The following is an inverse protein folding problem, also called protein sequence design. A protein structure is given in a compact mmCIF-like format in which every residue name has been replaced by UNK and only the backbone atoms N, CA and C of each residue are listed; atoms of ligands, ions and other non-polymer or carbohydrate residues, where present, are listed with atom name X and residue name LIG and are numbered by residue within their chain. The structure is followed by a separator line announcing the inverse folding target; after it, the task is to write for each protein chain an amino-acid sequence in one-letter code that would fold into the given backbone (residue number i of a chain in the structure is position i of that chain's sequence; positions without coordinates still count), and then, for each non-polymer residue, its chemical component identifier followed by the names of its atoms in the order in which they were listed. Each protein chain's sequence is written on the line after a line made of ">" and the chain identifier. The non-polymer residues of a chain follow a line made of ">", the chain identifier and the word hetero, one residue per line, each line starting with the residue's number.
data_IF_305312132123
#
_entry.id   IF_305312132123
#
_cell.length_a   1.000
_cell.length_b   1.000
_cell.length_c   1.000
_cell.angle_alpha   90.00
_cell.angle_beta   90.00
_cell.angle_gamma   90.00
#
_symmetry.space_group_name_H-M   'P 1'
#
loop_
_entity.id
_entity.type
_entity.pdbx_description
1 polymer ?
#
# COMPACT_ATOMS: atom_id res chain seq x y z
N UNK A 1 10.87 4.59 11.57
CA UNK A 1 9.70 4.50 11.43
C UNK A 1 8.83 5.53 10.61
N UNK A 2 8.22 5.24 9.00
CA UNK A 2 7.60 6.04 8.67
C UNK A 2 6.65 5.91 8.25
N UNK A 3 5.67 7.09 8.70
CA UNK A 3 4.28 7.15 8.25
C UNK A 3 3.75 7.89 7.03
N UNK A 4 3.15 7.54 6.30
CA UNK A 4 2.89 7.63 4.51
C UNK A 4 1.28 7.73 4.37
N UNK A 5 0.88 8.65 3.79
CA UNK A 5 -0.59 8.93 3.23
C UNK A 5 -0.18 9.29 1.67
N UNK A 6 -0.53 8.66 0.41
CA UNK A 6 -0.37 8.97 -0.92
C UNK A 6 -1.75 8.78 -1.16
N UNK A 7 -2.25 10.04 -1.81
CA UNK A 7 -3.51 9.70 -2.86
C UNK A 7 -3.35 9.34 -4.81
N UNK A 8 -3.71 8.38 -5.09
CA UNK A 8 -3.35 8.41 -6.50
C UNK A 8 -4.88 8.30 -7.41
N UNK A 9 -4.82 8.93 -8.35
CA UNK A 9 -6.16 8.95 -9.61
C UNK A 9 -6.37 7.77 -10.17
N UNK A 10 -7.32 7.26 -10.02
CA UNK A 10 -7.95 5.69 -10.80
C UNK A 10 -8.40 6.60 -12.14
N UNK A 11 -7.55 5.54 -13.49
CA UNK A 11 -8.09 6.29 -14.62
C UNK A 11 -9.22 5.80 -14.67
N UNK A 12 -9.81 7.08 -16.13
CA UNK A 12 -11.59 6.60 -16.25
C UNK A 12 -11.96 5.40 -16.70
N UNK A 13 -12.97 4.84 -16.31
CA UNK A 13 -13.56 3.33 -16.47
C UNK A 13 -12.53 1.99 -16.21
N UNK A 14 -11.75 2.16 -15.57
CA UNK A 14 -10.94 1.71 -14.46
C UNK A 14 -11.42 0.77 -13.27
N UNK A 15 -12.27 1.21 -12.92
CA UNK A 15 -13.09 0.93 -11.49
C UNK A 15 -13.37 -0.70 -11.02
N UNK A 16 -13.22 -1.28 -12.59
CA UNK A 16 -13.73 -2.67 -12.13
C UNK A 16 -12.14 -3.81 -12.05
N UNK A 17 -11.38 -3.12 -12.56
CA UNK A 17 -10.19 -3.33 -12.24
C UNK A 17 -9.53 -3.19 -11.04
N UNK A 18 -10.24 -2.32 -10.24
CA UNK A 18 -9.75 -1.83 -9.24
C UNK A 18 -10.50 -2.78 -8.04
N UNK A 19 -11.72 -3.32 -8.54
CA UNK A 19 -12.43 -3.58 -8.23
C UNK A 19 -11.65 -5.37 -7.88
N UNK A 20 -11.15 -5.98 -8.99
CA UNK A 20 -10.66 -7.25 -9.11
C UNK A 20 -8.85 -7.21 -8.29
N UNK A 21 -8.98 -6.28 -8.29
CA UNK A 21 -7.05 -5.52 -7.93
C UNK A 21 -7.58 -6.21 -6.06
N UNK A 22 -8.57 -5.53 -5.96
CA UNK A 22 -8.91 -5.48 -3.74
C UNK A 22 -8.72 -6.98 -3.78
N UNK A 23 -10.02 -7.53 -4.30
CA UNK A 23 -10.19 -9.06 -4.32
C UNK A 23 -9.36 -10.15 -4.37
N UNK A 24 -8.41 -9.56 -5.68
CA UNK A 24 -6.72 -10.28 -5.67
C UNK A 24 -6.07 -10.50 -4.38
N UNK A 25 -6.23 -8.77 -3.87
CA UNK A 25 -5.21 -8.97 -2.51
C UNK A 25 -5.89 -9.44 -1.38
N UNK A 26 -6.79 -9.71 -1.23
CA UNK A 26 -7.90 -9.91 0.07
C UNK A 26 -8.03 -12.03 -0.25
N UNK A 27 -8.11 -12.28 -1.14
CA UNK A 27 -7.95 -13.47 -1.78
C UNK A 27 -6.34 -13.83 -1.43
N UNK A 28 -5.36 -13.48 -1.64
CA UNK A 28 -3.95 -13.90 -1.49
C UNK A 28 -3.43 -13.37 -0.21
N UNK A 29 -4.22 -13.29 0.79
CA UNK A 29 -3.60 -12.06 1.40
C UNK A 29 -1.96 -12.74 2.60
N UNK A 30 -2.06 -14.19 2.45
CA UNK A 30 -0.82 -14.73 3.03
C UNK A 30 0.14 -14.33 2.76
N UNK A 31 0.26 -14.33 0.89
CA UNK A 31 1.34 -14.43 0.43
C UNK A 31 1.89 -13.08 0.48
N UNK A 32 -0.05 -12.06 0.29
CA UNK A 32 0.65 -10.70 0.51
C UNK A 32 1.96 -10.20 1.78
N UNK A 33 0.92 -11.07 2.34
CA UNK A 33 1.93 -10.46 3.99
C UNK A 33 3.32 -10.45 3.79
N UNK A 34 3.64 -12.06 3.65
CA UNK A 34 5.33 -12.56 3.37
C UNK A 34 5.98 -11.46 2.67
N UNK A 35 5.82 -10.84 1.81
CA UNK A 35 6.21 -9.58 0.98
C UNK A 35 6.62 -8.64 1.99
N UNK A 36 5.50 -8.10 2.32
CA UNK A 36 5.51 -6.80 3.62
C UNK A 36 6.82 -6.80 4.56
N UNK A 37 7.46 -8.48 5.03
CA UNK A 37 8.08 -8.34 6.10
C UNK A 37 9.57 -8.23 5.64
N UNK A 38 9.61 -8.50 4.15
CA UNK A 38 10.83 -8.44 3.75
C UNK A 38 11.16 -6.88 3.08
N UNK A 39 9.86 -6.04 3.18
CA UNK A 39 9.93 -4.85 2.66
C UNK A 39 10.18 -3.83 3.79
N UNK A 40 9.82 -4.73 4.90
CA UNK A 40 9.80 -3.20 6.24
C UNK A 40 8.62 -3.21 6.44
N UNK A 41 7.55 -3.51 5.82
CA UNK A 41 5.99 -2.62 6.02
C UNK A 41 5.62 -2.98 6.91
N UNK A 42 5.08 -2.70 7.95
CA UNK A 42 4.50 -3.16 9.00
C UNK A 42 2.92 -2.97 9.05
N UNK A 43 2.86 -1.75 8.54
CA UNK A 43 1.23 -1.97 8.13
C UNK A 43 0.92 -1.19 6.55
N UNK A 44 0.04 -2.00 5.70
CA UNK A 44 -0.12 -1.45 4.63
C UNK A 44 -1.61 -1.33 4.54
N UNK A 45 -2.27 -0.08 4.11
CA UNK A 45 -3.84 -0.10 4.12
C UNK A 45 -4.09 0.74 2.97
N UNK A 46 -4.82 0.38 2.10
CA UNK A 46 -5.63 0.93 0.83
C UNK A 46 -6.99 1.64 1.15
N UNK A 47 -7.48 2.45 1.14
CA UNK A 47 -8.70 3.04 1.00
C UNK A 47 -9.48 3.48 -0.30
N UNK A 48 -10.38 3.42 -0.88
CA UNK A 48 -10.94 3.67 -1.54
C UNK A 48 -12.23 4.82 -1.82
N UNK A 49 -12.12 5.77 -2.26
CA UNK A 49 -12.96 6.66 -2.71
C UNK A 49 -13.89 6.57 -4.02
N UNK A 50 -14.95 7.02 -4.35
CA UNK A 50 -15.84 6.77 -5.21
C UNK A 50 -16.52 7.98 -5.44
N UNK A 51 -15.78 8.83 -6.05
CA UNK A 51 -16.76 10.70 -6.17
C UNK A 51 -17.86 10.26 -7.91
N UNK A 52 -18.88 11.43 -7.67
CA UNK A 52 -19.11 11.47 -9.11
C UNK A 52 -18.52 11.42 -10.46
N UNK A 53 -17.26 12.48 -10.18
CA UNK A 53 -16.57 12.87 -11.10
C UNK A 53 -14.97 12.14 -11.40
N UNK A 54 -15.20 11.70 -9.93
CA UNK A 54 -13.46 10.43 -9.86
C UNK A 54 -13.42 9.92 -9.23
N UNK A 55 -12.53 9.05 -9.21
CA UNK A 55 -12.46 8.06 -8.19
C UNK A 55 -10.72 7.53 -7.94
N UNK A 56 -10.71 7.63 -6.58
CA UNK A 56 -9.11 7.68 -5.79
C UNK A 56 -8.82 6.42 -4.98
N UNK A 57 -7.65 5.91 -5.19
CA UNK A 57 -7.03 5.19 -3.73
C UNK A 57 -5.98 6.09 -3.04
N UNK A 58 -6.16 5.64 -1.60
CA UNK A 58 -5.31 6.17 -0.32
C UNK A 58 -4.35 5.30 0.07
N UNK A 59 -2.96 5.22 -0.32
CA UNK A 59 -2.16 4.34 0.27
C UNK A 59 -1.81 4.83 1.44
N UNK A 60 -2.09 4.02 2.49
CA UNK A 60 -2.02 4.30 4.30
C UNK A 60 -0.33 3.07 4.67
N UNK A 61 0.81 3.78 5.02
CA UNK A 61 1.75 3.05 5.21
C UNK A 61 2.32 3.30 6.54
N UNK A 62 3.08 1.77 7.40
CA UNK A 62 3.63 2.32 8.59
C UNK A 62 4.59 1.44 7.91
N UNK A 63 5.95 2.09 7.82
CA UNK A 63 7.35 1.01 7.63
C UNK A 63 8.83 1.64 8.32
N UNK A 64 9.25 0.49 8.44
CA UNK A 64 10.82 0.55 8.77
C UNK A 64 11.71 1.50 8.19
N UNK A 65 13.24 1.62 8.34
CA UNK A 65 14.27 1.75 7.83
C UNK A 65 14.58 0.60 6.59
N UNK A 66 15.26 1.13 5.14
CA UNK A 66 16.04 -0.10 4.51
C UNK A 66 15.20 -0.92 4.18
N UNK A 67 13.50 -0.53 3.97
CA UNK A 67 12.76 -1.76 3.16
C UNK A 67 13.10 -2.11 2.05
N UNK A 68 13.12 -3.19 1.08
CA UNK A 68 13.45 -3.25 -0.42
C UNK A 68 11.76 -2.48 -0.74
N UNK A 69 12.00 -2.22 -2.26
CA UNK A 69 11.02 -1.67 -3.08
C UNK A 69 10.56 -2.99 -3.75
N UNK A 70 9.24 -2.42 -3.67
CA UNK A 70 7.90 -3.82 -4.33
C UNK A 70 8.63 -3.92 -5.78
N UNK A 71 9.03 -3.07 -6.52
CA UNK A 71 9.32 -2.48 -8.14
C UNK A 71 10.91 -3.93 -8.05
N UNK A 72 11.47 -4.15 -7.00
CA UNK A 72 12.91 -4.95 -7.24
C UNK A 72 12.12 -6.30 -6.50
N UNK A 73 10.91 -6.70 -6.05
CA UNK A 73 10.45 -8.36 -6.08
C UNK A 73 10.92 -9.00 -6.89
N UNK A 74 10.80 -10.19 -6.79
CA UNK A 74 10.74 -11.85 -8.03
C UNK A 74 9.36 -12.25 -7.21
N UNK A 75 8.62 -11.65 -6.25
CA UNK A 75 7.29 -12.34 -5.90
C UNK A 75 6.62 -12.19 -6.87
N UNK A 76 5.45 -13.56 -7.01
CA UNK A 76 4.77 -13.61 -8.55
C UNK A 76 3.47 -12.27 -7.59
N UNK A 77 3.37 -12.25 -6.22
CA UNK A 77 2.02 -11.58 -6.01
C UNK A 77 2.54 -10.00 -5.98
N UNK A 78 3.62 -9.53 -5.78
CA UNK A 78 4.49 -8.16 -6.15
C UNK A 78 3.94 -7.91 -7.36
N UNK A 79 4.61 -9.06 -8.43
CA UNK A 79 4.31 -8.46 -9.71
C UNK A 79 2.74 -8.39 -10.38
N UNK A 80 2.33 -9.04 -9.65
CA UNK A 80 0.27 -9.10 -9.82
C UNK A 80 -0.05 -8.01 -9.66
N UNK A 81 0.47 -7.34 -8.37
CA UNK A 81 -0.21 -6.00 -8.15
C UNK A 81 0.32 -4.85 -8.97
N UNK A 82 1.92 -4.85 -8.93
CA UNK A 82 2.11 -3.72 -9.96
C UNK A 82 1.31 -4.12 -11.52
N UNK A 83 0.94 -5.03 -11.87
CA UNK A 83 0.06 -5.34 -13.59
C UNK A 83 -1.05 -4.34 -12.78
N UNK A 84 -1.82 -4.86 -11.89
CA UNK A 84 -3.19 -4.22 -11.52
C UNK A 84 -2.52 -2.57 -11.52
N UNK A 85 -1.68 -1.99 -10.39
CA UNK A 85 -1.02 -0.67 -10.57
C UNK A 85 -1.21 -0.06 -11.85
N UNK A 86 -0.31 -0.56 -12.68
CA UNK A 86 -0.07 -0.27 -14.05
C UNK A 86 -1.26 -0.12 -14.64
N UNK A 87 -2.49 -0.84 -14.80
CA UNK A 87 -3.46 -0.63 -15.86
C UNK A 87 -4.22 0.47 -15.40
N UNK A 88 -4.63 0.50 -13.96
CA UNK A 88 -5.83 1.43 -13.37
C UNK A 88 -5.46 2.63 -12.50
N UNK A 89 -4.10 2.89 -12.14
CA UNK A 89 -3.71 4.49 -11.73
C UNK A 89 -2.97 4.95 -12.78
N UNK A 90 -3.67 6.47 -12.65
CA UNK A 90 -3.44 7.74 -13.63
C UNK A 90 -1.67 8.02 -13.56
N UNK A 91 -0.10 7.93 -14.42
CA UNK A 91 0.70 8.13 -14.28
C UNK A 91 0.97 9.59 -13.68
N UNK A 92 0.34 10.80 -13.66
CA UNK A 92 0.49 11.92 -14.09
C UNK A 92 -0.61 13.11 -12.88
N UNK A 93 -0.98 12.08 -12.06
CA UNK A 93 -1.46 12.52 -10.37
C UNK A 93 -1.41 11.55 -9.19
N UNK A 94 -0.22 12.02 -8.59
CA UNK A 94 -0.15 11.87 -7.33
C UNK A 94 -0.19 12.73 -6.61
N UNK A 95 -0.73 12.43 -5.24
CA UNK A 95 -0.66 13.63 -4.19
C UNK A 95 -0.24 12.72 -2.44
N UNK A 96 1.01 13.21 -2.19
CA UNK A 96 1.84 12.94 -1.25
C UNK A 96 1.58 13.74 0.30
N UNK A 97 0.83 13.52 1.22
CA UNK A 97 0.05 14.15 2.04
C UNK A 97 1.50 14.61 3.20
N UNK A 98 1.24 15.56 4.01
CA UNK A 98 1.79 16.05 4.93
C UNK A 98 1.37 14.99 6.13
N UNK A 99 2.27 14.44 6.91
CA UNK A 99 1.24 14.06 8.15
C UNK A 99 1.41 14.84 9.25
N UNK A 100 0.40 15.43 9.61
CA UNK A 100 0.07 16.15 10.50
C UNK A 100 -0.11 15.74 12.10
N UNK A 101 -0.75 14.45 12.78
CA UNK A 101 -0.04 13.52 13.69
C UNK A 101 -0.40 12.34 13.83
N UNK A 102 0.07 11.90 14.29
CA UNK A 102 -0.24 10.05 14.65
C UNK A 102 -0.05 9.70 15.96
N UNK A 103 -0.83 9.24 16.03
CA UNK A 103 -1.46 8.49 17.90
C UNK A 103 -1.34 7.23 18.06
N UNK A 104 -0.26 6.79 17.84
CA UNK A 104 0.07 5.50 17.86
C UNK A 104 0.68 4.75 19.83
N UNK A 105 0.00 4.15 20.64
CA UNK A 105 0.56 4.45 21.78
C UNK A 105 2.09 3.71 22.13
N UNK A 106 3.22 4.20 22.83
CA UNK A 106 4.69 3.92 22.80
C UNK A 106 4.70 2.25 22.57
N UNK A 107 3.86 1.06 23.67
CA UNK A 107 4.28 -0.13 24.02
C UNK A 107 3.56 -0.73 22.37
N UNK A 108 3.07 -0.28 21.39
CA UNK A 108 2.33 -0.75 20.30
C UNK A 108 3.77 -0.32 19.33
N UNK A 109 4.36 0.87 19.47
CA UNK A 109 5.33 1.73 18.41
C UNK A 109 6.02 0.57 18.34
N UNK A 110 6.72 0.26 19.85
CA UNK A 110 7.54 -0.77 19.97
C UNK A 110 7.47 -2.45 19.74
N UNK A 111 6.08 -2.89 19.51
CA UNK A 111 6.32 -4.30 19.10
C UNK A 111 5.97 -4.14 17.26
N UNK A 112 6.04 -3.25 16.74
CA UNK A 112 6.39 -2.67 15.06
C UNK A 112 7.80 -2.49 15.26
N UNK A 113 8.57 -2.05 15.90
CA UNK A 113 10.30 -1.96 15.47
C UNK A 113 10.91 -3.00 16.20
N UNK A 114 10.41 -3.96 17.06
CA UNK A 114 11.37 -4.72 18.01
C UNK A 114 11.83 -6.10 17.37
N UNK A 115 10.78 -6.14 16.02
CA UNK A 115 11.51 -7.17 14.99
C UNK A 115 12.77 -7.70 14.75
N UNK A 116 13.44 -7.16 14.85
CA UNK A 116 15.11 -7.16 14.31
C UNK A 116 15.74 -8.50 15.22
N UNK A 117 15.06 -9.33 15.80
CA UNK A 117 15.60 -10.55 16.19
C UNK A 117 14.54 -11.36 16.06
N UNK A 118 14.67 -12.10 14.97
CA UNK A 118 13.69 -13.38 14.75
C UNK A 118 15.26 -14.10 14.05
#
# INVERSE_FOLDING_TARGET
>A
MKIELSRFRVRDGKSEVVDMWMNFLNEYMEDVLLTLDREKMYVETIFREKSDNAEYLYWYSIQGENGINVEDSNSWIDKKHLEYWDECIGKNYHVDMSMQVSMIPHHIAKLMTDNTKA
#
